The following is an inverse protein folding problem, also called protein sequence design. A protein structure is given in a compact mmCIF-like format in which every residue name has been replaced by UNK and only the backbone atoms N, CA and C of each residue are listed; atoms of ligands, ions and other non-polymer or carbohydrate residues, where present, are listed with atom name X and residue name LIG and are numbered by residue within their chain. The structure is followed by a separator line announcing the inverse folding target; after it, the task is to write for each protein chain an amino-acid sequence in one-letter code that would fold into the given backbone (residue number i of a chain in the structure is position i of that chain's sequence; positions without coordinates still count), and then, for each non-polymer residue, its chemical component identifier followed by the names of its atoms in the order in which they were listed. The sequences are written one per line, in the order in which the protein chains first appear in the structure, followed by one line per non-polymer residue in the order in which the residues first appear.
data_IF_135130979857
#
_entry.id   IF_135130979857
#
_cell.length_a   1.000
_cell.length_b   1.000
_cell.length_c   1.000
_cell.angle_alpha   90.00
_cell.angle_beta   90.00
_cell.angle_gamma   90.00
#
_symmetry.space_group_name_H-M   'P 1'
#
loop_
_entity.id
_entity.type
_entity.pdbx_description
1 polymer ?
#
# COMPACT_ATOMS: atom_id res chain seq x y z
N UNK A 1 2.33 9.18 21.83
CA UNK A 1 1.35 9.46 20.46
C UNK A 1 1.82 10.52 20.09
N UNK A 2 2.13 10.56 18.90
CA UNK A 2 2.45 12.17 18.23
C UNK A 2 1.52 11.84 17.37
N UNK A 3 0.35 13.26 16.98
CA UNK A 3 -0.32 13.25 15.58
C UNK A 3 0.86 14.38 14.94
N UNK A 4 1.01 13.78 13.85
CA UNK A 4 1.92 14.26 12.56
C UNK A 4 1.59 14.84 11.16
N UNK A 5 2.47 16.02 11.43
CA UNK A 5 1.81 16.82 10.05
C UNK A 5 3.27 17.23 9.89
N UNK A 6 3.92 16.85 8.30
CA UNK A 6 5.08 16.53 7.66
C UNK A 6 5.12 16.61 6.13
N UNK A 7 6.16 17.21 5.81
CA UNK A 7 6.62 17.42 4.10
C UNK A 7 8.07 16.37 4.05
N UNK A 8 8.05 15.34 3.29
CA UNK A 8 9.28 14.64 3.03
C UNK A 8 9.44 14.90 0.94
N UNK A 9 10.76 14.97 0.55
CA UNK A 9 11.39 14.54 -0.74
C UNK A 9 10.73 13.12 -0.92
N UNK A 10 10.35 13.48 -2.87
CA UNK A 10 9.65 12.08 -2.92
C UNK A 10 11.05 11.33 -3.04
N UNK A 11 12.32 11.50 -3.32
CA UNK A 11 13.56 11.20 -3.44
C UNK A 11 14.24 10.22 -2.23
N UNK A 12 13.54 10.95 -1.10
CA UNK A 12 13.98 10.32 0.63
C UNK A 12 12.92 9.22 0.82
N UNK A 13 11.94 9.36 0.01
CA UNK A 13 10.25 9.15 1.13
C UNK A 13 10.44 7.55 1.42
N UNK A 14 11.23 6.69 1.64
CA UNK A 14 11.18 5.72 2.21
C UNK A 14 12.03 5.75 3.46
N UNK A 15 12.75 6.60 3.52
CA UNK A 15 14.09 6.51 4.15
C UNK A 15 13.58 7.22 5.62
N UNK A 16 12.71 8.86 4.65
CA UNK A 16 11.91 9.41 5.89
C UNK A 16 10.73 9.02 6.57
N UNK A 17 10.11 7.56 5.75
CA UNK A 17 8.97 7.12 6.50
C UNK A 17 8.93 6.34 7.46
N UNK A 18 10.28 5.73 7.16
CA UNK A 18 11.35 4.53 8.03
C UNK A 18 11.68 5.66 9.22
N UNK A 19 12.67 6.44 9.12
CA UNK A 19 12.92 7.25 10.25
C UNK A 19 11.68 8.00 11.08
N UNK A 20 10.37 7.97 10.07
CA UNK A 20 9.51 8.41 11.28
C UNK A 20 8.66 7.72 12.02
N UNK A 21 8.42 6.44 11.62
CA UNK A 21 8.03 5.78 12.60
C UNK A 21 9.10 4.90 13.19
N UNK A 22 9.99 4.89 13.42
CA UNK A 22 11.07 4.41 14.59
C UNK A 22 11.76 5.59 15.36
N UNK A 23 11.25 6.75 15.00
CA UNK A 23 11.30 7.91 15.99
C UNK A 23 10.11 7.40 17.16
N UNK A 24 9.27 7.15 16.44
CA UNK A 24 7.81 6.59 17.43
C UNK A 24 7.67 5.30 18.11
N UNK A 25 8.74 4.59 18.55
CA UNK A 25 8.91 3.97 19.24
C UNK A 25 9.08 2.41 18.47
N UNK A 26 9.30 2.20 17.41
CA UNK A 26 9.01 1.33 16.14
C UNK A 26 11.03 1.10 16.35
N UNK A 27 11.35 -0.26 15.79
CA UNK A 27 13.15 -0.70 15.41
C UNK A 27 13.11 -0.66 14.19
N UNK A 28 13.91 -0.30 13.42
CA UNK A 28 14.66 -0.68 12.57
C UNK A 28 15.33 -2.29 12.03
N UNK A 29 15.35 -3.17 11.76
CA UNK A 29 15.89 -4.39 12.01
C UNK A 29 17.35 -4.77 11.25
N UNK A 30 16.78 -4.52 9.48
CA UNK A 30 17.53 -3.91 8.59
C UNK A 30 17.39 -3.80 7.67
N UNK A 31 18.45 -3.59 6.99
CA UNK A 31 17.92 -2.76 5.81
C UNK A 31 19.11 -3.80 3.89
N UNK A 32 18.54 -3.93 3.29
CA UNK A 32 19.57 -4.86 2.40
C UNK A 32 18.63 -4.75 1.02
N UNK A 33 19.23 -5.05 0.03
CA UNK A 33 19.59 -4.72 -1.33
C UNK A 33 19.19 -6.36 -2.16
N UNK A 34 17.97 -6.36 -2.84
CA UNK A 34 18.36 -7.44 -4.14
C UNK A 34 18.49 -6.91 -5.31
N UNK A 35 18.79 -7.24 -6.24
CA UNK A 35 18.97 -7.16 -7.53
C UNK A 35 18.57 -8.14 -8.33
N UNK A 36 18.22 -8.03 -9.48
CA UNK A 36 17.49 -9.06 -10.17
C UNK A 36 17.56 -8.79 -11.91
N UNK A 37 17.99 -9.68 -12.79
CA UNK A 37 17.78 -10.52 -13.79
C UNK A 37 16.99 -11.65 -14.45
N UNK A 38 16.96 -10.86 -16.08
CA UNK A 38 15.48 -11.97 -16.27
C UNK A 38 16.37 -12.95 -16.48
N UNK A 39 15.92 -14.51 -16.90
CA UNK A 39 16.35 -15.93 -16.32
C UNK A 39 16.85 -15.68 -18.11
N UNK A 40 15.98 -15.49 -19.22
CA UNK A 40 16.25 -15.09 -20.68
C UNK A 40 17.49 -14.69 -20.77
N UNK A 41 18.14 -13.69 -20.03
CA UNK A 41 19.27 -13.21 -20.71
C UNK A 41 20.36 -14.52 -20.93
N UNK A 42 20.35 -15.55 -19.96
CA UNK A 42 20.98 -16.53 -20.13
C UNK A 42 20.87 -17.71 -21.56
N UNK A 43 19.83 -17.33 -22.09
CA UNK A 43 19.80 -17.80 -23.55
C UNK A 43 20.10 -17.25 -25.00
N UNK A 44 20.72 -18.18 -25.74
CA UNK A 44 21.57 -17.56 -26.87
C UNK A 44 21.22 -17.35 -27.79
N UNK A 45 19.55 -17.12 -27.60
CA UNK A 45 18.43 -17.20 -28.54
C UNK A 45 17.90 -15.91 -29.39
N UNK A 46 18.04 -14.84 -28.76
CA UNK A 46 17.79 -13.20 -28.89
C UNK A 46 18.53 -12.46 -30.02
N UNK A 47 17.60 -11.35 -30.74
CA UNK A 47 18.86 -10.29 -31.36
C UNK A 47 19.22 -9.32 -30.35
N UNK A 48 20.26 -8.96 -31.14
CA UNK A 48 21.58 -7.90 -30.27
C UNK A 48 20.28 -6.55 -29.46
N UNK A 49 19.31 -6.19 -30.40
CA UNK A 49 18.47 -5.37 -30.14
C UNK A 49 17.65 -5.69 -28.73
N UNK A 50 17.22 -6.77 -28.24
CA UNK A 50 16.50 -7.15 -27.88
C UNK A 50 16.93 -6.84 -26.72
N UNK A 51 15.42 -5.82 -25.64
CA UNK A 51 16.07 -5.24 -24.63
C UNK A 51 15.27 -5.81 -22.95
N UNK A 52 15.83 -6.58 -21.89
CA UNK A 52 15.86 -7.18 -21.15
C UNK A 52 15.84 -5.89 -20.07
N UNK A 53 14.76 -6.59 -19.08
CA UNK A 53 14.56 -5.66 -17.95
C UNK A 53 15.40 -5.85 -16.97
N UNK A 54 16.13 -5.20 -16.21
CA UNK A 54 16.79 -5.31 -15.04
C UNK A 54 15.75 -4.73 -13.66
N UNK A 55 16.26 -4.89 -12.33
CA UNK A 55 15.68 -4.07 -11.44
C UNK A 55 17.02 -4.72 -10.07
N UNK A 56 16.58 -3.48 -9.26
CA UNK A 56 17.12 -3.82 -7.51
C UNK A 56 16.30 -2.85 -7.05
N UNK A 57 15.85 -3.80 -6.12
CA UNK A 57 14.85 -3.50 -4.96
C UNK A 57 15.85 -3.27 -3.73
N UNK A 58 15.23 -2.19 -2.79
CA UNK A 58 15.85 -2.01 -1.53
C UNK A 58 15.22 -1.99 -0.17
N UNK A 59 15.26 -3.06 0.83
CA UNK A 59 14.13 -3.52 1.42
C UNK A 59 14.25 -2.91 2.46
N UNK A 60 13.60 -2.61 3.63
CA UNK A 60 13.87 -1.79 4.93
C UNK A 60 13.03 -2.81 5.88
N UNK A 61 13.09 -4.08 6.81
CA UNK A 61 12.27 -4.30 7.72
C UNK A 61 12.58 -3.46 8.96
N UNK A 62 11.08 -3.11 9.68
CA UNK A 62 10.88 -2.33 10.76
C UNK A 62 9.81 -3.14 11.50
N UNK A 63 10.17 -3.53 13.11
CA UNK A 63 9.61 -4.12 14.04
C UNK A 63 8.83 -3.18 14.78
N UNK A 64 7.37 -3.20 15.14
CA UNK A 64 6.59 -2.28 16.10
C UNK A 64 6.66 -2.79 17.43
N UNK A 65 6.68 -2.75 18.54
CA UNK A 65 7.19 -2.91 20.21
C UNK A 65 6.22 -4.45 20.67
N UNK A 66 5.67 -5.18 19.45
CA UNK A 66 4.75 -6.38 20.05
C UNK A 66 5.35 -7.12 19.46
N UNK A 67 6.58 -6.68 18.09
CA UNK A 67 7.42 -7.87 17.71
C UNK A 67 7.25 -8.39 16.29
N UNK A 68 5.69 -8.11 15.84
CA UNK A 68 5.87 -7.43 14.20
C UNK A 68 6.30 -7.28 13.16
N UNK A 69 6.73 -7.64 12.41
CA UNK A 69 7.88 -7.05 11.41
C UNK A 69 7.05 -6.67 9.83
N UNK A 70 7.49 -5.68 9.43
CA UNK A 70 7.15 -5.15 7.90
C UNK A 70 8.08 -5.32 7.03
N UNK A 71 8.27 -5.20 6.05
CA UNK A 71 8.99 -4.66 4.94
C UNK A 71 8.53 -3.60 4.00
N UNK A 72 9.34 -2.71 3.96
CA UNK A 72 8.88 -1.44 3.21
C UNK A 72 9.87 -1.73 1.71
N UNK A 73 9.39 -1.48 0.81
CA UNK A 73 10.65 -1.39 -0.38
C UNK A 73 10.40 -0.39 -1.28
N UNK A 74 11.39 0.02 -2.35
CA UNK A 74 11.05 0.94 -3.24
C UNK A 74 12.42 -0.29 -4.25
N UNK A 75 12.32 0.02 -5.70
CA UNK A 75 12.85 -0.40 -6.95
C UNK A 75 13.25 0.59 -7.87
N UNK A 76 13.91 0.02 -8.22
CA UNK A 76 14.75 0.76 -9.31
C UNK A 76 14.62 -0.02 -10.25
N UNK A 77 14.31 -0.13 -12.00
CA UNK A 77 14.33 -1.05 -12.83
C UNK A 77 14.52 -0.13 -14.39
N UNK A 78 15.24 -0.88 -14.72
CA UNK A 78 16.02 -0.09 -16.54
C UNK A 78 16.03 -1.12 -16.98
N UNK A 79 16.10 -1.08 -18.46
CA UNK A 79 16.08 -1.71 -19.72
C UNK A 79 17.20 -1.99 -20.36
N UNK A 80 18.22 -3.06 -20.74
CA UNK A 80 19.58 -2.82 -21.36
C UNK A 80 19.28 -3.90 -22.38
N UNK A 81 19.40 -3.40 -23.59
CA UNK A 81 20.01 -4.14 -25.15
C UNK A 81 20.92 -5.22 -24.94
N UNK A 82 20.31 -6.54 -25.18
CA UNK A 82 21.72 -7.46 -25.23
C UNK A 82 22.44 -7.38 -24.95
N UNK A 83 23.27 -6.80 -26.55
CA UNK A 83 24.84 -6.09 -26.72
C UNK A 83 25.50 -5.47 -25.84
N UNK A 84 24.55 -4.81 -25.08
CA UNK A 84 25.02 -3.96 -24.11
C UNK A 84 24.97 -4.19 -22.68
N UNK A 85 25.02 -6.02 -22.45
CA UNK A 85 25.00 -6.36 -20.95
C UNK A 85 26.61 -7.09 -20.99
N UNK A 86 27.21 -6.61 -20.09
CA UNK A 86 28.72 -7.06 -19.87
C UNK A 86 28.46 -8.28 -18.99
N UNK A 87 27.55 -8.78 -18.38
CA UNK A 87 27.50 -9.67 -17.07
C UNK A 87 27.31 -10.69 -18.07
N UNK A 88 27.50 -12.51 -17.39
CA UNK A 88 26.80 -13.45 -17.86
C UNK A 88 26.71 -14.26 -16.68
N UNK A 89 26.39 -13.89 -15.52
CA UNK A 89 25.35 -14.50 -14.27
C UNK A 89 26.06 -15.66 -13.90
N UNK A 90 27.32 -16.42 -14.92
CA UNK A 90 27.55 -17.69 -14.36
C UNK A 90 28.38 -17.50 -13.09
N UNK A 91 29.19 -16.92 -12.58
CA UNK A 91 30.50 -16.70 -11.04
C UNK A 91 29.53 -15.60 -10.42
N UNK A 92 30.64 -15.98 -8.86
CA UNK A 92 29.70 -14.53 -8.30
C UNK A 92 30.42 -13.04 -8.33
N UNK A 93 31.95 -13.65 -9.06
CA UNK A 93 32.49 -12.23 -9.45
C UNK A 93 31.12 -11.40 -10.85
N UNK A 94 30.98 -12.35 -11.51
CA UNK A 94 29.77 -11.56 -12.22
C UNK A 94 28.57 -11.22 -11.52
N UNK A 95 28.06 -11.82 -10.69
CA UNK A 95 27.51 -11.36 -9.81
C UNK A 95 27.51 -9.75 -9.19
N UNK A 96 29.22 -9.93 -8.55
CA UNK A 96 29.27 -8.62 -7.93
C UNK A 96 29.56 -7.54 -8.83
N UNK A 97 30.10 -7.70 -9.85
CA UNK A 97 29.94 -6.55 -10.51
C UNK A 97 28.58 -6.16 -11.23
N UNK A 98 27.63 -7.03 -11.58
CA UNK A 98 26.40 -6.59 -11.88
C UNK A 98 25.57 -5.68 -10.47
N UNK A 99 26.02 -5.93 -9.03
CA UNK A 99 25.36 -5.37 -8.25
C UNK A 99 26.08 -3.80 -8.18
N UNK A 100 27.53 -3.74 -8.29
CA UNK A 100 27.89 -2.90 -8.53
C UNK A 100 27.17 -1.90 -9.50
N UNK A 101 27.10 -2.13 -10.66
CA UNK A 101 26.31 -0.99 -11.81
C UNK A 101 24.38 -0.59 -11.25
N UNK A 102 24.29 -2.02 -10.83
CA UNK A 102 22.82 -1.96 -10.25
C UNK A 102 22.50 -1.05 -9.47
N UNK A 103 23.32 -0.56 -8.25
CA UNK A 103 23.44 -0.28 -7.29
C UNK A 103 24.01 1.69 -7.45
N UNK A 104 25.00 1.82 -8.86
CA UNK A 104 25.37 2.85 -9.42
C UNK A 104 23.59 3.60 -10.54
N UNK A 105 23.04 2.56 -10.90
CA UNK A 105 21.94 2.95 -11.66
C UNK A 105 20.39 3.32 -10.44
N UNK A 106 20.34 2.67 -9.48
CA UNK A 106 19.40 2.86 -8.37
C UNK A 106 18.87 4.02 -7.91
N UNK A 107 20.04 5.24 -7.97
CA UNK A 107 19.36 6.41 -7.80
C UNK A 107 18.49 7.43 -8.54
N UNK A 108 19.36 7.17 -10.13
CA UNK A 108 18.73 7.63 -11.52
C UNK A 108 17.44 6.74 -11.85
N UNK A 109 17.33 5.68 -12.01
CA UNK A 109 16.02 5.00 -12.15
C UNK A 109 15.00 4.62 -10.85
N UNK A 110 15.08 4.67 -9.86
CA UNK A 110 13.86 4.67 -8.60
C UNK A 110 13.08 4.98 -9.01
N UNK A 111 11.86 4.21 -9.14
CA UNK A 111 10.21 4.43 -9.20
C UNK A 111 10.16 5.20 -7.79
N UNK A 112 9.75 6.82 -8.14
CA UNK A 112 9.45 7.52 -6.71
C UNK A 112 7.90 7.90 -6.75
N UNK A 113 6.96 7.26 -7.98
CA UNK A 113 5.87 7.29 -7.96
C UNK A 113 5.18 6.18 -6.93
N UNK A 114 5.74 4.48 -7.32
CA UNK A 114 5.41 3.78 -5.76
C UNK A 114 6.62 3.10 -4.76
N UNK A 115 5.62 2.57 -3.87
CA UNK A 115 6.58 1.91 -3.16
C UNK A 115 5.67 0.34 -2.67
N UNK A 116 6.34 -0.58 -1.97
CA UNK A 116 5.70 -1.38 -1.39
C UNK A 116 6.03 -1.85 -0.16
N UNK A 117 4.55 -2.25 0.34
CA UNK A 117 4.68 -2.96 1.89
C UNK A 117 4.31 -4.75 2.18
N UNK A 118 4.73 -5.11 2.69
CA UNK A 118 4.15 -6.64 3.72
C UNK A 118 4.62 -6.77 4.28
N UNK A 119 4.07 -7.73 5.13
CA UNK A 119 3.95 -8.47 7.14
C UNK A 119 4.53 -9.33 6.96
N UNK A 120 5.67 -10.30 7.82
CA UNK A 120 6.96 -11.07 7.94
C UNK A 120 6.48 -11.40 8.92
N UNK A 121 6.19 -12.88 9.35
CA UNK A 121 6.45 -13.97 10.92
C UNK A 121 8.08 -13.83 11.25
N UNK A 122 8.61 -14.37 10.62
CA UNK A 122 10.22 -14.51 10.63
C UNK A 122 11.28 -13.67 10.24
N UNK A 123 12.20 -12.92 10.69
CA UNK A 123 13.34 -12.37 10.38
C UNK A 123 13.68 -12.95 8.93
N UNK A 124 14.10 -12.51 8.07
CA UNK A 124 14.63 -13.01 6.64
C UNK A 124 15.96 -13.23 6.68
N UNK A 125 16.32 -14.30 6.40
CA UNK A 125 18.31 -14.36 5.76
C UNK A 125 18.97 -13.29 5.76
N UNK A 126 18.85 -12.43 4.69
CA UNK A 126 19.81 -11.44 4.62
C UNK A 126 20.25 -10.71 5.33
N UNK A 127 21.86 -10.44 5.16
CA UNK A 127 22.50 -9.34 6.12
C UNK A 127 22.11 -8.05 6.10
N UNK A 128 22.30 -7.39 6.52
CA UNK A 128 21.88 -5.95 7.02
C UNK A 128 23.67 -5.52 6.38
N UNK A 129 22.88 -4.01 5.20
CA UNK A 129 23.74 -3.60 4.20
C UNK A 129 24.04 -4.65 3.00
N UNK A 130 23.96 -6.15 2.60
CA UNK A 130 24.18 -6.37 1.69
C UNK A 130 23.21 -6.48 0.69
N UNK A 131 23.93 -6.80 -0.60
CA UNK A 131 23.46 -7.21 -1.76
C UNK A 131 23.44 -8.35 -2.21
N UNK A 132 21.90 -8.70 -2.91
CA UNK A 132 22.00 -10.11 -3.34
C UNK A 132 21.72 -10.53 -4.71
N UNK A 133 21.93 -11.44 -5.25
CA UNK A 133 21.37 -11.68 -7.04
C UNK A 133 20.53 -12.67 -7.14
N UNK A 134 19.78 -12.20 -7.73
CA UNK A 134 18.63 -13.33 -7.66
C UNK A 134 17.92 -13.15 -10.05
N UNK A 135 17.76 -14.60 -10.35
CA UNK A 135 17.03 -14.64 -11.72
C UNK A 135 15.60 -14.67 -11.31
N UNK A 136 14.85 -13.90 -12.39
CA UNK A 136 13.34 -13.70 -12.24
C UNK A 136 12.66 -14.21 -13.54
N UNK A 137 11.46 -14.69 -13.43
CA UNK A 137 10.60 -15.12 -14.52
C UNK A 137 9.52 -13.77 -14.20
N UNK A 138 9.56 -13.14 -13.14
CA UNK A 138 8.14 -12.46 -12.05
C UNK A 138 8.37 -11.15 -11.95
N UNK A 139 8.19 -10.52 -12.80
CA UNK A 139 8.57 -8.88 -12.04
C UNK A 139 7.35 -8.21 -11.63
N UNK A 140 7.69 -7.35 -10.24
CA UNK A 140 8.98 -6.90 -9.67
C UNK A 140 8.45 -8.35 -8.50
N UNK A 141 7.94 -9.35 -8.34
CA UNK A 141 7.20 -10.22 -7.40
C UNK A 141 9.07 -10.98 -6.97
N UNK A 142 9.65 -11.29 -8.09
CA UNK A 142 10.72 -12.30 -7.54
C UNK A 142 11.90 -11.08 -6.54
N UNK A 143 11.83 -9.59 -6.89
CA UNK A 143 12.67 -8.71 -6.75
C UNK A 143 11.94 -8.36 -5.03
N UNK A 144 10.77 -8.69 -4.58
CA UNK A 144 10.05 -7.95 -3.31
C UNK A 144 10.11 -9.72 -2.27
N UNK A 145 9.81 -10.78 -3.19
CA UNK A 145 9.46 -11.85 -2.21
C UNK A 145 10.93 -12.26 -1.47
N UNK A 146 11.01 -11.79 -0.17
CA UNK A 146 12.38 -12.26 0.94
C UNK A 146 12.77 -13.57 1.75
N UNK A 147 11.78 -14.63 0.94
CA UNK A 147 12.22 -16.22 1.46
C UNK A 147 12.71 -16.42 0.29
N UNK A 148 13.12 -16.18 -0.49
CA UNK A 148 14.06 -16.73 -2.00
C UNK A 148 14.89 -15.70 -1.80
N UNK A 149 16.47 -16.44 -1.15
CA UNK A 149 17.70 -15.57 -0.98
C UNK A 149 18.44 -15.68 -2.02
N UNK A 150 18.30 -17.11 -2.96
CA UNK A 150 19.19 -17.30 -3.59
C UNK A 150 18.80 -18.18 -5.20
N UNK A 151 19.04 -17.48 -6.15
CA UNK A 151 18.42 -18.77 -7.02
C UNK A 151 19.73 -18.92 -8.69
N UNK A 152 19.55 -20.23 -8.89
CA UNK A 152 20.33 -20.84 -9.95
C UNK A 152 19.10 -21.10 -11.70
N UNK A 153 19.99 -20.77 -12.37
CA UNK A 153 19.46 -21.20 -13.61
C UNK A 153 19.99 -22.31 -14.52
N UNK A 154 19.01 -23.07 -14.51
CA UNK A 154 19.40 -24.30 -15.30
C UNK A 154 18.46 -24.35 -17.06
N UNK A 155 19.14 -24.51 -18.00
CA UNK A 155 18.39 -24.86 -18.92
C UNK A 155 17.99 -26.47 -19.25
N UNK A 156 17.17 -26.64 -19.27
CA UNK A 156 16.41 -28.41 -19.54
C UNK A 156 15.41 -28.41 -20.61
N UNK A 157 15.71 -28.96 -21.55
CA UNK A 157 14.85 -29.59 -22.71
C UNK A 157 14.68 -28.05 -23.09
N UNK A 158 15.85 -27.07 -23.85
CA UNK A 158 15.72 -25.64 -24.27
C UNK A 158 14.50 -24.68 -23.28
N UNK A 159 14.38 -25.08 -22.50
CA UNK A 159 13.43 -24.23 -21.31
C UNK A 159 14.49 -23.94 -20.22
N UNK A 160 14.12 -22.73 -19.83
CA UNK A 160 15.25 -21.89 -18.41
C UNK A 160 14.03 -22.31 -17.54
N UNK A 161 14.60 -22.68 -16.84
CA UNK A 161 14.11 -23.36 -14.82
C UNK A 161 14.88 -22.25 -14.22
N UNK A 162 14.21 -21.48 -13.46
CA UNK A 162 14.76 -21.28 -12.16
C UNK A 162 14.72 -22.10 -10.86
N UNK A 163 16.33 -22.48 -10.37
CA UNK A 163 15.98 -23.28 -9.42
C UNK A 163 16.17 -22.40 -7.82
N UNK A 164 15.41 -22.72 -7.22
CA UNK A 164 15.48 -21.73 -5.90
C UNK A 164 16.36 -22.78 -4.62
N UNK A 165 17.76 -22.52 -5.12
CA UNK A 165 18.82 -23.38 -4.10
C UNK A 165 18.77 -22.57 -2.40
N UNK A 166 18.61 -21.45 -2.34
CA UNK A 166 18.37 -20.45 -0.98
C UNK A 166 17.13 -19.85 -0.79
N UNK A 167 16.12 -20.73 -0.39
CA UNK A 167 14.74 -20.64 0.23
C UNK A 167 14.54 -20.57 1.51
N UNK A 168 13.78 -20.05 2.53
CA UNK A 168 13.44 -20.04 3.66
C UNK A 168 12.15 -19.70 3.82
N UNK A 169 11.28 -21.02 3.69
CA UNK A 169 9.97 -20.49 3.86
C UNK A 169 8.92 -19.83 5.08
N UNK A 170 9.90 -20.11 6.42
CA UNK A 170 9.81 -19.92 7.35
C UNK A 170 9.36 -18.64 7.80
N UNK A 171 10.26 -17.78 7.05
CA UNK A 171 9.55 -16.22 6.99
C UNK A 171 7.86 -15.93 7.15
N UNK A 172 7.48 -16.55 6.32
CA UNK A 172 6.27 -16.78 5.79
C UNK A 172 5.57 -15.11 6.07
N UNK A 173 5.82 -15.01 4.58
CA UNK A 173 5.72 -13.40 4.24
C UNK A 173 3.99 -13.73 3.41
N UNK A 174 3.85 -11.96 3.77
CA UNK A 174 2.49 -11.91 3.36
C UNK A 174 2.42 -11.74 1.90
N UNK A 175 1.25 -11.30 1.02
CA UNK A 175 0.67 -10.75 0.29
C UNK A 175 1.32 -9.47 -0.17
N UNK A 176 2.35 -8.76 -0.89
CA UNK A 176 2.86 -7.49 -0.52
C UNK A 176 2.18 -6.44 -1.58
N UNK A 177 1.54 -5.10 -0.78
CA UNK A 177 0.66 -4.44 -1.60
C UNK A 177 1.65 -3.46 -2.06
N UNK A 178 1.29 -2.63 -3.32
CA UNK A 178 1.49 -1.78 -4.07
C UNK A 178 1.39 -0.58 -3.90
N UNK A 179 1.71 -0.04 -3.42
CA UNK A 179 1.26 1.37 -3.21
C UNK A 179 1.51 2.58 -3.88
N UNK A 180 1.47 2.95 -4.68
CA UNK A 180 1.66 4.26 -5.97
C UNK A 180 0.73 5.52 -5.43
N UNK A 181 1.65 6.74 -5.65
CA UNK A 181 1.08 7.48 -5.07
C UNK A 181 0.67 8.57 -5.99
N UNK A 182 1.02 8.25 -7.33
CA UNK A 182 0.51 9.16 -8.46
C UNK A 182 0.77 8.01 -9.84
N UNK A 183 -0.34 8.07 -10.89
CA UNK A 183 -0.54 7.64 -12.11
C UNK A 183 0.91 7.65 -12.48
N UNK A 184 1.74 6.56 -12.60
CA UNK A 184 2.64 6.55 -13.66
C UNK A 184 2.55 7.00 -15.17
N UNK A 185 1.25 6.88 -15.79
CA UNK A 185 1.17 6.63 -16.83
C UNK A 185 0.58 8.15 -17.65
N UNK A 186 1.04 9.39 -16.66
CA UNK A 186 0.52 10.41 -17.24
C UNK A 186 1.24 10.79 -18.70
N UNK A 187 1.11 10.27 -19.56
CA UNK A 187 1.49 10.32 -21.07
C UNK A 187 0.93 11.80 -21.63
N UNK A 188 0.85 12.74 -21.76
CA UNK A 188 0.21 13.98 -22.66
C UNK A 188 0.11 15.15 -22.14
N UNK A 189 0.49 15.47 -21.18
CA UNK A 189 0.34 16.34 -20.62
C UNK A 189 1.47 17.34 -20.69
N UNK A 190 1.04 18.38 -21.54
CA UNK A 190 2.35 19.32 -22.06
C UNK A 190 2.66 20.02 -21.06
N UNK A 191 3.18 19.71 -20.01
CA UNK A 191 3.96 20.25 -19.08
C UNK A 191 5.08 19.04 -18.92
N UNK A 192 6.12 19.79 -19.34
CA UNK A 192 7.10 18.92 -18.65
C UNK A 192 7.40 19.16 -17.35
N UNK A 193 6.42 17.53 -16.90
CA UNK A 193 6.16 17.34 -15.75
C UNK A 193 6.91 17.34 -14.68
N UNK A 194 6.40 18.87 -13.86
CA UNK A 194 7.61 19.37 -12.58
C UNK A 194 7.71 18.43 -11.21
N UNK A 195 7.05 16.71 -11.74
CA UNK A 195 7.67 16.38 -10.57
C UNK A 195 9.09 15.62 -10.72
N UNK A 196 9.97 16.64 -9.71
CA UNK A 196 11.54 16.27 -9.34
C UNK A 196 11.57 15.75 -8.27
N UNK A 197 13.10 15.24 -8.42
CA UNK A 197 13.89 14.42 -6.91
C UNK A 197 13.16 14.94 -5.65
N UNK A 198 13.30 16.33 -5.75
CA UNK A 198 12.83 17.45 -4.30
C UNK A 198 11.25 18.03 -4.17
N UNK A 199 10.33 17.12 -5.03
CA UNK A 199 8.93 17.15 -5.17
C UNK A 199 8.61 16.74 -3.98
N UNK A 200 7.73 17.10 -2.91
CA UNK A 200 7.21 17.14 -2.13
C UNK A 200 6.13 16.28 -1.22
N UNK A 201 5.96 15.15 -0.26
CA UNK A 201 5.22 14.31 -0.04
C UNK A 201 4.55 14.71 1.44
N UNK A 202 3.62 15.57 1.29
CA UNK A 202 2.91 15.23 2.49
C UNK A 202 2.50 13.96 3.64
N UNK A 203 2.80 13.83 4.38
CA UNK A 203 2.24 12.97 5.17
C UNK A 203 1.45 13.41 6.84
N UNK A 204 0.43 12.68 6.67
CA UNK A 204 -0.79 13.37 7.98
C UNK A 204 -0.79 12.20 8.54
N UNK A 205 -1.05 12.37 9.49
CA UNK A 205 -1.72 11.17 10.69
C UNK A 205 -1.23 10.61 12.24
N UNK A 206 -1.28 9.41 12.26
CA UNK A 206 -1.30 9.06 13.97
C UNK A 206 0.08 7.96 14.23
N UNK A 207 1.31 8.01 14.56
CA UNK A 207 1.89 7.03 15.03
C UNK A 207 2.50 6.46 16.23
N UNK A 208 1.94 5.73 16.78
CA UNK A 208 2.38 5.30 18.01
C UNK A 208 3.40 3.87 18.27
N UNK A 209 3.39 3.53 19.08
CA UNK A 209 4.89 2.10 19.65
C UNK A 209 3.85 0.50 18.36
N UNK A 210 2.94 0.62 18.55
CA UNK A 210 2.08 -0.75 18.05
C UNK A 210 1.36 -0.14 16.58
N UNK A 211 1.57 0.88 15.78
CA UNK A 211 0.26 1.08 14.84
C UNK A 211 1.39 2.85 14.16
N UNK A 212 0.74 2.23 12.98
CA UNK A 212 0.36 3.64 12.00
C UNK A 212 -0.36 3.86 11.38
N UNK A 213 -1.01 4.89 11.34
CA UNK A 213 -2.06 5.39 10.58
C UNK A 213 -1.87 6.85 9.82
N UNK A 214 -1.60 7.10 8.37
CA UNK A 214 -1.25 7.73 7.85
C UNK A 214 -2.02 8.39 6.68
N UNK A 215 -2.09 9.31 5.96
CA UNK A 215 -2.32 9.74 5.02
C UNK A 215 -1.03 10.53 4.04
N UNK A 216 -0.79 9.48 2.94
CA UNK A 216 0.22 10.26 2.29
C UNK A 216 -0.04 10.60 0.65
N UNK A 217 0.10 12.21 0.75
CA UNK A 217 -0.19 12.80 -0.61
C UNK A 217 1.15 13.44 -1.37
N UNK A 218 1.30 13.13 -2.87
CA UNK A 218 2.73 13.17 -3.48
C UNK A 218 2.34 15.07 -3.61
N UNK A 219 2.58 15.21 -4.29
CA UNK A 219 2.42 16.63 -5.27
C UNK A 219 1.41 17.17 -6.32
N UNK A 220 0.26 16.91 -5.85
CA UNK A 220 -0.56 17.22 -6.79
C UNK A 220 -0.77 18.78 -7.73
N UNK A 221 -0.05 19.51 -7.58
CA UNK A 221 0.21 20.77 -8.45
C UNK A 221 0.01 20.70 -9.55
N UNK A 222 0.63 19.70 -10.27
CA UNK A 222 1.27 19.65 -12.04
C UNK A 222 -0.29 18.61 -12.47
N UNK A 223 -1.25 17.98 -11.15
CA UNK A 223 -2.31 17.17 -11.94
C UNK A 223 -2.78 17.39 -10.50
N UNK A 224 -4.20 18.52 -10.26
CA UNK A 224 -4.87 18.29 -9.39
C UNK A 224 -6.17 17.70 -9.48
N UNK A 225 -6.45 17.51 -11.10
CA UNK A 225 -7.64 17.00 -11.57
C UNK A 225 -7.23 15.33 -11.59
N UNK A 226 -8.93 14.79 -12.22
CA UNK A 226 -9.02 13.32 -12.92
C UNK A 226 -8.20 12.30 -11.22
N UNK A 227 -8.16 12.73 -10.31
CA UNK A 227 -8.05 11.70 -9.19
C UNK A 227 -6.64 10.94 -9.68
N UNK A 228 -5.37 11.71 -10.23
CA UNK A 228 -3.69 10.80 -11.11
C UNK A 228 -3.10 10.84 -9.68
N UNK A 229 -3.52 12.37 -8.43
CA UNK A 229 -2.76 12.18 -7.83
C UNK A 229 -3.43 12.19 -6.04
N UNK A 230 -3.93 10.58 -5.79
CA UNK A 230 -4.71 11.05 -4.55
C UNK A 230 -4.30 11.11 -3.69
N UNK A 231 -4.90 11.23 -2.36
CA UNK A 231 -4.19 10.93 -0.87
C UNK A 231 -4.74 9.64 -0.57
N UNK A 232 -3.68 8.67 -0.03
CA UNK A 232 -3.24 7.40 -0.25
C UNK A 232 -3.19 7.30 1.30
N UNK A 233 -4.36 6.56 1.75
CA UNK A 233 -4.04 6.30 3.26
C UNK A 233 -2.75 4.85 3.23
N UNK A 234 -2.83 4.66 4.69
CA UNK A 234 -1.96 3.47 5.29
C UNK A 234 -2.25 3.28 6.25
N UNK A 235 -2.29 2.16 6.72
CA UNK A 235 -2.19 1.18 8.09
C UNK A 235 -1.91 0.59 8.31
N UNK A 236 -0.48 0.13 9.22
CA UNK A 236 0.11 -0.86 9.65
C UNK A 236 0.38 -0.83 11.37
N UNK A 237 0.04 -2.30 11.75
CA UNK A 237 -0.06 -2.50 12.83
C UNK A 237 -1.11 -3.23 13.97
N UNK A 238 -1.08 -3.38 15.38
CA UNK A 238 -2.28 -3.97 15.54
C UNK A 238 -3.41 -3.57 15.43
N UNK A 239 -5.03 -4.80 15.82
CA UNK A 239 -5.81 -4.61 15.75
C UNK A 239 -6.93 -4.40 17.39
N UNK A 240 -7.84 -3.77 17.54
CA UNK A 240 -8.61 -3.98 18.85
C UNK A 240 -10.10 -5.22 18.45
N UNK A 241 -9.64 -6.27 19.50
CA UNK A 241 -10.49 -7.17 19.91
C UNK A 241 -11.30 -7.29 20.45
N UNK A 242 -12.51 -7.54 20.20
CA UNK A 242 -13.86 -7.22 20.85
C UNK A 242 -13.58 -8.72 21.91
N UNK A 243 -12.71 -10.11 21.22
CA UNK A 243 -13.11 -11.30 22.07
C UNK A 243 -11.80 -11.56 23.05
N UNK A 244 -11.70 -11.55 23.98
CA UNK A 244 -10.46 -11.85 24.87
C UNK A 244 -9.90 -12.95 24.59
N UNK A 245 -9.87 -13.92 24.15
CA UNK A 245 -9.33 -15.01 23.74
C UNK A 245 -9.17 -15.06 22.09
N UNK A 246 -9.11 -14.01 21.52
CA UNK A 246 -9.08 -13.30 19.83
C UNK A 246 -7.98 -12.64 19.82
N UNK A 247 -6.84 -13.43 19.69
CA UNK A 247 -5.27 -13.03 19.32
C UNK A 247 -5.17 -12.29 17.60
N UNK A 248 -6.14 -11.56 17.92
CA UNK A 248 -5.79 -10.99 16.30
C UNK A 248 -4.65 -10.61 15.88
N UNK A 249 -4.11 -10.74 15.03
CA UNK A 249 -3.04 -10.18 14.59
C UNK A 249 -3.11 -8.88 14.25
N UNK A 250 -2.00 -8.48 13.42
CA UNK A 250 -1.79 -6.97 13.26
C UNK A 250 -2.66 -6.61 11.79
N UNK A 251 -3.23 -5.74 11.29
CA UNK A 251 -3.16 -5.36 9.97
C UNK A 251 -2.41 -4.56 9.21
N UNK A 252 -2.40 -4.66 7.63
CA UNK A 252 -2.15 -3.98 6.45
C UNK A 252 -3.13 -3.74 5.56
N UNK A 253 -3.02 -2.71 5.63
CA UNK A 253 -3.63 -2.04 4.06
C UNK A 253 -3.45 -0.66 3.84
N UNK A 254 -3.50 -0.72 2.10
CA UNK A 254 -3.05 1.22 2.34
C UNK A 254 -4.37 0.95 1.23
N UNK A 255 -3.96 1.97 0.35
CA UNK A 255 -4.61 2.85 -1.19
C UNK A 255 -3.76 2.88 -2.03
N UNK A 256 -4.33 3.05 -3.04
CA UNK A 256 -3.30 3.38 -4.28
C UNK A 256 -3.88 4.27 -5.45
N UNK A 257 -3.04 5.02 -6.10
CA UNK A 257 -3.66 5.64 -7.45
C UNK A 257 -3.77 4.73 -8.55
N UNK A 258 -3.91 4.78 -9.51
CA UNK A 258 -5.02 4.41 -10.49
C UNK A 258 -3.58 4.08 -11.57
N UNK A 259 -3.05 2.83 -11.82
CA UNK A 259 -1.95 2.69 -12.66
C UNK A 259 -1.89 1.72 -13.40
N UNK A 260 -2.73 1.06 -13.92
CA UNK A 260 -2.88 0.55 -14.89
C UNK A 260 -3.58 1.18 -16.56
N UNK A 261 -3.69 2.15 -16.67
CA UNK A 261 -3.89 2.80 -17.73
C UNK A 261 -3.61 4.55 -17.36
N UNK A 262 -4.09 4.93 -18.57
CA UNK A 262 -4.00 6.59 -18.88
C UNK A 262 -5.11 7.33 -17.71
N UNK A 263 -4.62 8.55 -18.28
CA UNK A 263 -5.56 9.65 -16.67
C UNK A 263 -6.83 9.49 -17.09
N UNK A 264 -7.15 9.76 -18.47
CA UNK A 264 -9.25 9.24 -18.98
C UNK A 264 -9.26 8.11 -17.77
N UNK A 265 -8.60 6.88 -17.88
CA UNK A 265 -9.09 5.88 -17.28
C UNK A 265 -8.95 5.78 -15.69
N UNK A 266 -8.08 6.69 -15.30
CA UNK A 266 -8.06 7.42 -13.94
C UNK A 266 -9.57 8.08 -13.86
N UNK A 267 -9.94 8.78 -14.16
CA UNK A 267 -11.33 9.50 -14.01
C UNK A 267 -12.15 8.87 -14.11
N UNK A 268 -12.52 7.62 -15.03
CA UNK A 268 -13.33 6.79 -15.26
C UNK A 268 -13.70 5.45 -14.74
N UNK A 269 -12.50 5.71 -13.68
CA UNK A 269 -12.68 3.99 -12.47
C UNK A 269 -13.97 3.95 -12.02
N UNK A 270 -14.57 2.90 -12.42
CA UNK A 270 -15.90 2.36 -11.43
C UNK A 270 -15.43 2.10 -10.03
N UNK A 271 -15.30 2.82 -8.77
CA UNK A 271 -15.41 2.35 -7.84
C UNK A 271 -16.47 1.49 -7.01
N UNK A 272 -17.32 1.12 -7.87
CA UNK A 272 -18.66 0.41 -7.80
C UNK A 272 -18.38 -1.32 -8.23
N UNK A 273 -17.04 -1.68 -8.94
CA UNK A 273 -16.88 -2.61 -9.22
C UNK A 273 -16.60 -3.80 -8.22
N UNK A 274 -16.79 -4.95 -8.31
CA UNK A 274 -16.80 -6.05 -7.20
C UNK A 274 -15.65 -6.96 -7.64
N UNK A 275 -15.07 -6.66 -8.85
CA UNK A 275 -13.84 -7.59 -9.23
C UNK A 275 -12.88 -6.51 -8.75
N UNK A 276 -11.81 -7.33 -7.94
CA UNK A 276 -10.52 -6.99 -7.19
C UNK A 276 -9.84 -5.90 -8.24
N UNK A 277 -9.77 -4.84 -7.54
CA UNK A 277 -8.57 -4.17 -8.68
C UNK A 277 -7.18 -4.91 -8.69
N UNK A 278 -6.69 -5.65 -7.73
CA UNK A 278 -5.69 -6.19 -7.82
C UNK A 278 -5.50 -8.12 -7.76
N UNK A 279 -5.30 -8.68 -8.41
CA UNK A 279 -4.98 -10.19 -8.95
C UNK A 279 -4.14 -10.50 -7.21
N UNK A 280 -4.18 -10.95 -6.17
CA UNK A 280 -3.88 -11.52 -5.15
C UNK A 280 -2.24 -12.40 -5.53
N UNK A 281 -2.36 -13.00 -6.80
CA UNK A 281 -1.53 -14.08 -7.28
C UNK A 281 -0.24 -13.34 -7.57
N UNK A 282 -0.44 -12.06 -8.43
CA UNK A 282 0.96 -10.87 -8.68
C UNK A 282 1.78 -10.83 -7.81
N UNK A 283 0.79 -10.62 -6.50
CA UNK A 283 1.32 -10.01 -4.74
C UNK A 283 1.55 -11.26 -3.68
N UNK A 284 1.89 -12.62 -4.24
CA UNK A 284 2.05 -13.72 -3.10
C UNK A 284 4.04 -13.65 -3.22
N UNK A 285 4.16 -14.40 -2.50
CA UNK A 285 5.69 -14.83 -2.37
C UNK A 285 5.75 -15.88 -3.15
N UNK A 286 6.59 -16.22 -3.62
CA UNK A 286 7.01 -17.47 -5.10
C UNK A 286 6.73 -18.49 -4.90
N UNK A 287 7.29 -18.63 -3.78
CA UNK A 287 6.91 -20.82 -3.40
C UNK A 287 5.65 -20.82 -2.14
N UNK A 288 4.88 -20.03 -2.46
CA UNK A 288 3.88 -19.35 -1.36
C UNK A 288 2.96 -19.45 -2.03
N UNK A 289 1.68 -20.41 -1.73
CA UNK A 289 0.01 -20.66 -1.60
C UNK A 289 -0.49 -20.33 -0.30
N UNK A 290 -1.83 -19.55 0.04
CA UNK A 290 -2.52 -19.36 0.81
C UNK A 290 -3.99 -20.07 0.72
N UNK A 291 -4.31 -21.00 1.55
CA UNK A 291 -5.30 -21.88 1.20
C UNK A 291 -6.43 -21.48 0.93
N UNK A 292 -7.04 -20.10 2.15
CA UNK A 292 -8.16 -19.55 1.90
C UNK A 292 -8.13 -17.74 1.68
N UNK A 293 -8.38 -17.68 0.85
CA UNK A 293 -8.52 -16.58 -0.16
C UNK A 293 -7.60 -15.09 0.48
N UNK A 294 -5.95 -15.05 0.08
CA UNK A 294 -5.43 -14.29 0.98
C UNK A 294 -5.63 -12.90 0.14
N UNK A 295 -5.18 -11.82 1.16
CA UNK A 295 -5.84 -10.54 1.32
C UNK A 295 -4.90 -9.82 0.13
N UNK A 296 -5.09 -8.66 -0.46
CA UNK A 296 -4.38 -7.97 -1.35
C UNK A 296 -3.40 -6.43 -0.78
N UNK A 297 -4.48 -6.17 0.29
CA UNK A 297 -4.18 -5.04 1.12
C UNK A 297 -4.93 -3.64 0.30
N UNK A 298 -5.33 -3.69 -0.87
CA UNK A 298 -5.98 -2.55 -1.90
C UNK A 298 -7.34 -2.89 -1.76
N UNK A 299 -7.76 -4.01 -2.22
CA UNK A 299 -9.40 -4.53 -1.87
C UNK A 299 -9.87 -4.96 -0.52
N UNK A 300 -9.24 -5.18 -0.03
CA UNK A 300 -8.99 -5.34 1.48
C UNK A 300 -8.57 -5.65 2.39
N UNK A 301 -8.46 -6.07 4.11
CA UNK A 301 -7.38 -5.77 4.79
C UNK A 301 -6.86 -6.80 5.09
N UNK A 302 -5.51 -7.13 5.25
CA UNK A 302 -4.77 -8.41 5.19
C UNK A 302 -4.59 -8.55 6.69
N UNK A 303 -5.21 -9.57 7.40
CA UNK A 303 -4.88 -9.74 8.96
C UNK A 303 -4.10 -10.81 9.27
N UNK A 304 -2.75 -10.61 9.78
CA UNK A 304 -1.58 -11.74 10.08
C UNK A 304 -2.00 -13.26 10.23
N UNK A 305 -3.14 -13.10 11.33
CA UNK A 305 -4.07 -14.34 11.39
C UNK A 305 -5.43 -14.42 11.77
N UNK A 306 -6.26 -15.24 11.13
CA UNK A 306 -8.19 -15.27 11.84
C UNK A 306 -7.77 -16.16 12.80
N UNK A 307 -9.14 -16.20 13.54
CA UNK A 307 -9.50 -16.83 14.47
C UNK A 307 -8.55 -18.15 14.77
N UNK A 308 -9.25 -19.21 13.50
CA UNK A 308 -8.87 -20.70 13.46
C UNK A 308 -7.38 -20.61 12.70
N UNK A 309 -6.78 -19.55 12.67
CA UNK A 309 -5.06 -19.37 12.59
C UNK A 309 -4.76 -19.40 11.25
N UNK A 310 -5.73 -19.17 10.44
CA UNK A 310 -5.11 -18.99 9.19
C UNK A 310 -4.54 -17.98 8.76
N UNK A 311 -3.43 -17.48 7.95
CA UNK A 311 -2.53 -16.77 7.65
C UNK A 311 -3.50 -15.59 6.51
N UNK A 312 -3.14 -14.78 6.75
CA UNK A 312 -3.28 -13.30 5.65
C UNK A 312 -4.50 -13.17 4.74
N UNK A 313 -5.01 -13.62 5.35
CA UNK A 313 -6.76 -14.08 5.00
C UNK A 313 -7.34 -12.73 4.93
N UNK A 314 -8.01 -12.60 3.97
CA UNK A 314 -8.84 -10.86 3.27
C UNK A 314 -10.22 -11.25 4.42
N UNK A 315 -9.76 -9.61 4.98
CA UNK A 315 -10.64 -8.83 5.96
C UNK A 315 -11.66 -7.86 4.95
N UNK A 316 -12.58 -7.77 5.92
CA UNK A 316 -13.26 -6.33 4.85
C UNK A 316 -13.83 -4.94 6.21
N UNK A 317 -13.90 -4.06 5.77
CA UNK A 317 -13.77 -2.69 6.79
C UNK A 317 -15.59 -2.78 6.71
N UNK A 318 -16.14 -2.29 7.85
CA UNK A 318 -17.88 -2.03 8.07
C UNK A 318 -17.41 -1.18 9.19
N UNK A 319 -18.42 -0.13 8.55
CA UNK A 319 -18.84 0.97 9.60
C UNK A 319 -20.43 1.14 9.79
N UNK A 320 -20.97 1.34 11.45
CA UNK A 320 -22.29 1.76 11.23
C UNK A 320 -22.75 2.70 10.42
N UNK A 321 -24.08 2.40 9.32
CA UNK A 321 -24.47 3.66 8.14
C UNK A 321 -25.48 3.11 7.89
N UNK A 322 -26.62 3.86 7.42
CA UNK A 322 -27.63 3.24 6.69
C UNK A 322 -27.28 2.61 5.42
N UNK A 323 -28.32 1.65 5.47
CA UNK A 323 -28.33 1.35 3.42
C UNK A 323 -27.89 2.14 2.68
N UNK A 324 -27.04 1.96 1.26
CA UNK A 324 -26.41 2.23 0.07
C UNK A 324 -27.72 2.52 -0.90
N UNK A 325 -28.79 2.56 -0.59
CA UNK A 325 -30.15 2.43 -1.58
C UNK A 325 -30.27 4.07 -1.16
N UNK A 326 -30.47 4.53 -0.30
CA UNK A 326 -30.70 6.04 0.18
C UNK A 326 -29.88 7.08 0.37
N UNK A 327 -29.38 7.99 -0.80
CA UNK A 327 -28.94 7.74 -2.08
C UNK A 327 -27.48 7.49 -1.50
N UNK A 328 -26.75 6.48 -2.39
CA UNK A 328 -25.85 7.39 -3.48
C UNK A 328 -25.33 6.86 -4.34
N UNK A 329 -25.74 7.02 -5.31
CA UNK A 329 -25.36 6.79 -7.33
C UNK A 329 -23.90 8.09 -7.17
N UNK A 330 -23.02 7.33 -7.51
CA UNK A 330 -21.27 8.05 -7.47
C UNK A 330 -21.31 9.08 -8.83
N UNK A 331 -22.28 9.15 -9.24
CA UNK A 331 -21.82 10.18 -10.75
C UNK A 331 -22.18 11.44 -10.38
N UNK A 332 -21.11 11.96 -11.04
CA UNK A 332 -20.67 13.37 -11.35
C UNK A 332 -21.58 13.76 -13.09
N UNK A 333 -22.03 15.03 -13.08
CA UNK A 333 -22.13 14.80 -14.70
C UNK A 333 -21.62 14.76 -15.42
N UNK A 334 -20.24 14.20 -15.63
CA UNK A 334 -19.15 13.88 -16.25
C UNK A 334 -19.15 12.32 -16.52
N UNK A 335 -19.66 11.61 -15.65
CA UNK A 335 -19.79 10.08 -15.38
C UNK A 335 -18.79 9.40 -14.21
N UNK A 336 -17.77 10.59 -14.03
CA UNK A 336 -16.53 10.05 -12.87
C UNK A 336 -17.51 10.08 -11.39
N UNK A 337 -16.93 8.71 -10.89
CA UNK A 337 -17.14 7.90 -9.49
C UNK A 337 -16.12 8.82 -8.38
N UNK A 338 -15.07 9.34 -8.21
CA UNK A 338 -14.28 9.08 -7.05
C UNK A 338 -14.92 10.84 -5.82
N UNK A 339 -14.36 10.15 -5.14
CA UNK A 339 -15.46 10.44 -3.59
C UNK A 339 -15.39 12.37 -3.63
N UNK A 340 -14.47 12.91 -4.18
CA UNK A 340 -14.32 14.67 -4.63
C UNK A 340 -15.79 14.95 -5.68
N UNK A 341 -16.36 13.63 -6.22
CA UNK A 341 -17.40 14.37 -7.46
C UNK A 341 -18.74 14.38 -7.01
N UNK A 342 -19.03 14.01 -5.65
CA UNK A 342 -20.06 14.33 -4.53
C UNK A 342 -20.67 16.16 -4.60
N UNK A 343 -19.71 16.67 -4.44
CA UNK A 343 -19.93 18.47 -4.10
C UNK A 343 -20.65 18.99 -5.50
N UNK A 344 -21.27 19.19 -5.87
CA UNK A 344 -22.18 19.60 -6.93
C UNK A 344 -23.04 19.94 -6.55
N UNK A 345 -24.13 20.73 -6.59
CA UNK A 345 -25.40 21.40 -6.40
C UNK A 345 -26.32 20.70 -7.15
N UNK A 346 -25.98 20.00 -7.76
CA UNK A 346 -26.75 19.38 -9.18
C UNK A 346 -26.81 18.37 -9.04
N UNK A 347 -26.32 17.88 -8.12
CA UNK A 347 -26.41 15.90 -7.84
C UNK A 347 -27.34 16.00 -6.58
N UNK A 348 -28.38 15.07 -6.99
CA UNK A 348 -29.51 15.04 -6.14
C UNK A 348 -29.36 14.19 -4.71
N UNK A 349 -27.61 13.84 -4.58
CA UNK A 349 -26.62 13.03 -3.28
C UNK A 349 -26.65 13.62 -2.77
N UNK A 350 -26.09 15.49 -2.76
CA UNK A 350 -25.43 16.02 -2.82
C UNK A 350 -26.84 16.88 -1.98
N UNK A 351 -27.83 16.69 -1.34
CA UNK A 351 -29.28 16.95 -0.66
C UNK A 351 -29.56 15.83 0.10
N UNK A 352 -28.88 14.82 0.21
CA UNK A 352 -29.12 14.08 0.87
C UNK A 352 -28.00 13.92 2.01
N UNK A 353 -28.82 14.18 3.57
CA UNK A 353 -27.56 14.27 4.68
C UNK A 353 -27.85 13.26 5.49
N UNK A 354 -27.23 11.66 5.54
CA UNK A 354 -27.16 10.74 6.81
C UNK A 354 -26.98 11.06 7.98
N UNK A 355 -26.24 12.76 8.09
CA UNK A 355 -26.14 13.64 9.78
C UNK A 355 -27.23 13.96 10.34
N UNK A 356 -27.27 14.22 11.56
CA UNK A 356 -28.56 15.01 12.04
C UNK A 356 -28.48 16.43 11.64
N UNK A 357 -29.30 16.66 11.49
CA UNK A 357 -29.40 18.42 10.40
C UNK A 357 -28.62 19.25 10.62
N UNK A 358 -27.90 19.76 10.37
CA UNK A 358 -27.19 20.93 9.65
C UNK A 358 -26.76 21.93 10.68
N UNK A 359 -27.53 21.82 10.93
CA UNK A 359 -28.16 23.20 12.66
C UNK A 359 -27.45 22.90 13.71
N UNK A 360 -27.16 21.36 13.99
CA UNK A 360 -26.91 20.23 14.70
C UNK A 360 -25.16 20.67 14.87
N UNK A 361 -24.61 20.97 13.93
CA UNK A 361 -22.98 20.71 13.78
C UNK A 361 -22.36 19.28 14.38
N UNK A 362 -23.03 17.89 14.31
CA UNK A 362 -23.40 16.75 14.75
C UNK A 362 -22.88 15.74 13.11
N UNK A 363 -22.30 14.87 13.42
CA UNK A 363 -21.79 14.45 12.13
C UNK A 363 -22.16 13.05 12.63
N UNK A 364 -22.39 11.95 11.93
CA UNK A 364 -22.79 10.42 12.02
C UNK A 364 -21.11 9.87 11.81
N UNK A 365 -20.38 9.27 13.10
CA UNK A 365 -19.08 8.72 13.16
C UNK A 365 -19.45 7.35 13.59
N UNK A 366 -18.72 5.96 13.15
CA UNK A 366 -18.22 4.82 13.50
C UNK A 366 -17.38 4.44 14.17
N UNK A 367 -16.96 3.20 15.11
CA UNK A 367 -15.58 2.95 14.57
C UNK A 367 -14.89 2.18 13.13
N UNK A 368 -14.21 1.78 12.59
CA UNK A 368 -14.00 1.05 11.39
C UNK A 368 -13.55 -0.25 11.89
N UNK A 369 -14.49 -1.43 11.67
CA UNK A 369 -14.99 -2.61 12.22
C UNK A 369 -14.12 -3.24 11.10
N UNK A 370 -13.53 -4.35 11.69
CA UNK A 370 -12.91 -5.50 10.82
C UNK A 370 -13.78 -6.69 10.75
N UNK A 371 -13.80 -6.97 9.73
CA UNK A 371 -15.19 -8.15 9.54
C UNK A 371 -14.40 -9.28 8.72
N UNK A 372 -14.17 -10.83 9.17
CA UNK A 372 -14.69 -11.69 8.24
C UNK A 372 -15.37 -12.19 8.12
N UNK A 373 -15.48 -12.55 6.24
CA UNK A 373 -17.00 -13.10 6.21
C UNK A 373 -17.25 -14.79 6.57
N UNK A 374 -16.78 -15.50 7.39
CA UNK A 374 -17.03 -16.49 8.11
C UNK A 374 -17.47 -16.32 9.39
N UNK A 375 -16.16 -15.43 10.09
CA UNK A 375 -15.84 -15.47 11.41
C UNK A 375 -16.85 -14.04 12.01
N UNK A 376 -17.49 -13.18 10.64
CA UNK A 376 -18.10 -11.62 11.27
C UNK A 376 -16.84 -10.93 11.55
N UNK A 377 -17.48 -9.85 12.52
CA UNK A 377 -17.06 -9.13 13.25
C UNK A 377 -15.73 -9.22 14.12
N UNK A 378 -14.96 -8.83 14.07
CA UNK A 378 -13.25 -9.43 14.65
C UNK A 378 -13.21 -8.68 16.11
N UNK A 379 -13.40 -7.16 15.14
CA UNK A 379 -12.43 -6.12 15.96
C UNK A 379 -12.52 -4.58 15.22
N UNK A 380 -12.02 -3.87 15.76
CA UNK A 380 -11.78 -2.45 14.77
C UNK A 380 -10.23 -1.98 14.62
N UNK A 381 -10.09 -1.28 13.92
CA UNK A 381 -9.18 -0.44 13.78
C UNK A 381 -8.47 0.81 14.84
N UNK A 382 -8.11 0.95 15.76
CA UNK A 382 -7.77 2.09 16.73
C UNK A 382 -6.96 3.66 15.70
N UNK A 383 -7.38 4.37 16.55
CA UNK A 383 -6.76 5.98 15.84
C UNK A 383 -7.06 6.21 14.77
N UNK A 384 -8.10 5.38 14.17
CA UNK A 384 -9.48 5.55 13.08
C UNK A 384 -10.87 5.71 13.46
N UNK A 385 -11.46 6.73 12.91
CA UNK A 385 -13.16 6.49 12.90
C UNK A 385 -13.43 6.89 11.26
N UNK A 386 -14.16 5.96 10.83
CA UNK A 386 -15.67 6.14 9.53
C UNK A 386 -16.84 6.77 10.16
N UNK A 387 -16.88 8.21 8.87
CA UNK A 387 -17.70 9.23 9.19
C UNK A 387 -18.28 10.09 8.06
N UNK A 388 -19.61 9.93 7.81
CA UNK A 388 -20.07 10.75 6.67
C UNK A 388 -19.25 12.10 6.06
N UNK A 389 -19.10 12.07 4.99
CA UNK A 389 -17.78 13.21 4.60
C UNK A 389 -18.41 14.32 3.96
N UNK A 390 -19.85 14.33 4.21
CA UNK A 390 -20.64 15.27 3.54
C UNK A 390 -20.86 16.25 4.62
N UNK A 391 -20.47 17.52 3.91
CA UNK A 391 -20.65 19.00 5.02
C UNK A 391 -19.75 19.41 5.66
N UNK A 392 -18.21 18.61 5.64
CA UNK A 392 -17.16 18.32 6.67
C UNK A 392 -15.57 18.96 5.43
N UNK A 393 -14.91 20.10 6.00
CA UNK A 393 -13.42 20.07 5.09
C UNK A 393 -12.15 19.39 6.01
N UNK A 394 -11.23 19.02 4.63
CA UNK A 394 -10.45 18.26 5.22
C UNK A 394 -9.60 19.24 6.28
N UNK A 395 -9.21 18.63 7.53
CA UNK A 395 -8.63 19.14 8.95
C UNK A 395 -9.33 19.69 9.86
N UNK A 396 -10.85 19.60 9.28
CA UNK A 396 -12.01 19.65 10.74
C UNK A 396 -12.11 18.87 11.53
N UNK A 397 -12.45 18.93 13.04
CA UNK A 397 -11.87 18.58 14.05
C UNK A 397 -13.31 18.30 14.72
N UNK A 398 -13.37 16.67 14.76
CA UNK A 398 -14.50 15.52 15.68
C UNK A 398 -14.36 15.72 16.71
N UNK A 399 -14.93 16.02 17.65
CA UNK A 399 -15.30 15.87 18.97
C UNK A 399 -15.97 14.30 19.63
N UNK A 400 -15.18 13.01 19.59
CA UNK A 400 -15.93 12.15 19.70
C UNK A 400 -15.87 12.00 21.48
N UNK A 401 -17.22 11.48 21.69
CA UNK A 401 -16.99 11.49 23.19
C UNK A 401 -16.60 9.93 23.81
N UNK A 402 -16.06 9.96 24.71
CA UNK A 402 -15.76 8.46 25.38
C UNK A 402 -16.92 7.44 26.16
N UNK A 403 -16.72 6.64 25.73
CA UNK A 403 -18.26 5.43 26.39
C UNK A 403 -17.83 5.60 27.84
N UNK A 404 -17.07 5.80 28.11
CA UNK A 404 -16.62 5.12 30.31
C UNK A 404 -16.65 6.71 30.78
N UNK A 405 -16.71 8.43 30.27
CA UNK A 405 -16.73 9.61 31.21
C UNK A 405 -17.53 10.35 30.14
N UNK A 406 -18.36 10.96 31.63
CA UNK A 406 -19.70 11.85 30.48
C UNK A 406 -18.83 12.84 29.84
N UNK A 407 -17.63 13.72 30.19
CA UNK A 407 -17.11 14.72 30.35
C UNK A 407 -15.95 14.56 29.40
N UNK A 408 -15.02 13.57 28.77
CA UNK A 408 -14.00 13.48 28.02
C UNK A 408 -14.66 12.90 26.62
N UNK A 409 -13.18 13.98 25.58
CA UNK A 409 -13.49 13.79 24.18
C UNK A 409 -12.52 13.42 23.91
N UNK A 410 -12.62 12.47 22.72
CA UNK A 410 -11.02 12.04 21.64
C UNK A 410 -11.14 13.15 20.61
N UNK A 411 -10.41 14.06 19.91
CA UNK A 411 -10.32 14.43 19.12
C UNK A 411 -9.68 13.75 17.99
N UNK A 412 -10.92 13.46 16.56
CA UNK A 412 -10.29 13.18 15.53
C UNK A 412 -10.47 14.08 14.18
N UNK A 413 -9.29 14.47 13.45
CA UNK A 413 -8.99 15.49 12.34
C UNK A 413 -10.03 14.65 11.34
N UNK A 414 -10.24 15.11 10.65
CA UNK A 414 -11.18 14.52 9.23
C UNK A 414 -10.17 15.01 8.36
N UNK A 415 -10.42 13.73 7.13
CA UNK A 415 -9.77 13.92 5.75
C UNK A 415 -10.43 13.25 5.29
N UNK A 416 -10.53 13.73 3.67
CA UNK A 416 -11.45 12.77 2.41
C UNK A 416 -10.13 11.85 1.80
N UNK A 417 -10.37 10.55 1.73
CA UNK A 417 -9.56 9.92 1.13
C UNK A 417 -9.91 9.60 -0.34
N UNK A 418 -9.37 9.64 -1.83
CA UNK A 418 -9.46 9.32 -2.81
C UNK A 418 -9.11 8.38 -3.83
N UNK A 419 -8.01 7.92 -3.32
CA UNK A 419 -7.48 6.61 -3.45
C UNK A 419 -8.00 5.50 -3.23
N UNK A 420 -7.45 4.59 -4.37
CA UNK A 420 -8.35 2.84 -4.33
C UNK A 420 -7.87 2.28 -3.15
N UNK A 421 -8.59 2.04 -2.04
CA UNK A 421 -8.34 1.47 -0.99
C UNK A 421 -9.88 1.16 -0.53
N UNK A 422 -9.32 0.38 0.52
CA UNK A 422 -10.71 -0.93 1.15
C UNK A 422 -11.99 0.00 1.68
N UNK A 423 -11.44 1.85 2.01
CA UNK A 423 -12.43 2.75 2.80
C UNK A 423 -13.15 3.34 1.33
N UNK A 424 -12.96 3.35 0.01
CA UNK A 424 -13.34 3.92 -1.35
C UNK A 424 -13.53 3.21 -2.11
N UNK A 425 -13.60 1.56 -2.02
CA UNK A 425 -13.98 0.47 -3.35
C UNK A 425 -15.16 -0.60 -2.59
N UNK A 426 -15.21 -1.25 -3.64
CA UNK A 426 -15.75 -2.50 -3.15
C UNK A 426 -15.68 -3.48 -3.87
N UNK A 427 -15.83 -4.82 -2.93
CA UNK A 427 -16.59 -5.17 -1.72
C UNK A 427 -15.83 -4.58 -0.18
N UNK A 428 -14.52 -4.05 -0.61
CA UNK A 428 -13.97 -4.16 0.74
C UNK A 428 -14.74 -3.24 1.88
N UNK A 429 -15.19 -1.78 1.54
CA UNK A 429 -16.64 -1.54 2.38
C UNK A 429 -17.69 -1.45 1.67
N UNK A 430 -18.91 -1.52 2.10
CA UNK A 430 -20.24 -1.43 2.02
C UNK A 430 -20.87 0.11 1.92
N UNK A 431 -20.76 0.57 2.66
CA UNK A 431 -20.77 2.03 3.00
C UNK A 431 -19.93 2.85 2.38
N UNK A 432 -20.29 3.82 1.62
CA UNK A 432 -18.97 4.60 1.20
C UNK A 432 -19.31 5.62 -0.10
N UNK A 433 -17.75 6.69 0.03
CA UNK A 433 -16.95 6.98 0.94
C UNK A 433 -17.14 7.31 2.30
N UNK A 434 -16.37 6.17 2.84
CA UNK A 434 -15.82 6.31 4.21
C UNK A 434 -15.06 8.03 4.21
N UNK A 435 -15.29 8.29 4.81
CA UNK A 435 -14.73 9.72 5.25
C UNK A 435 -13.80 9.30 6.51
N UNK A 436 -12.59 9.82 6.40
CA UNK A 436 -11.95 9.10 7.61
C UNK A 436 -11.48 10.42 8.69
N UNK A 437 -11.73 10.28 9.83
CA UNK A 437 -11.23 10.29 11.12
C UNK A 437 -9.89 10.14 11.75
N UNK A 438 -8.94 10.81 11.60
CA UNK A 438 -7.22 10.26 12.46
C UNK A 438 -7.69 11.02 14.07
N UNK A 439 -7.25 9.86 15.05
CA UNK A 439 -6.93 10.94 16.24
C UNK A 439 -5.62 11.77 16.44
N UNK A 440 -6.31 12.67 17.03
CA UNK A 440 -5.57 13.66 17.08
C UNK A 440 -4.73 13.92 18.58
N UNK A 441 -5.68 14.21 19.74
CA UNK A 441 -5.64 13.66 21.01
C UNK A 441 -6.79 13.68 22.04
N UNK A 442 -6.67 13.72 23.41
CA UNK A 442 -7.74 13.40 23.76
C UNK A 442 -8.05 15.17 24.86
N UNK A 443 -9.20 15.48 25.10
CA UNK A 443 -9.55 16.31 25.66
C UNK A 443 -10.00 15.88 27.06
#
# INVERSE_FOLDING_TARGET
MAFIEKLFQEGSFLDDLTSLVTNNGWTKVKKFQKAGYPSEVLRNSGSGDALYRFGIAEHTIIKNAEGTMYGLVQIASWDIARKDISYRFDTEEDKAEFIKDAKLRYSRNLDRSCFYIYMIEKEPVFKDGVATVVAFDSFPKSLIDVEVSKTDVVIKSGSTIIEYTGANTDVMMSPFVKITLRNPNLEGIDVKTNWWPDSLVRVTGQVDKDRVVLLIQADNTPAFENNVVPVTPLYMGKIESYAKDDQIGDALWAGTAFDTGTENSSNAFDFNDKKPYRNVNDSLPILKTYPKSPGNGIDNVIIKRSRLGARYQAHYIAWNVAPNEMPPDRKGVNGGQYPLAWQSHDNDEYKYQFNPSVYSGRVHTSRAYIVHPDEGVRGFLPHMVLLSPLGLLNGDKLKVRKNTCPDTFDIYRFYNVDAISPITKRPATPYRPAGLGIYEKSM
#
